data_IF_551798487982
#
_entry.id   IF_551798487982
#
_cell.length_a   1.000
_cell.length_b   1.000
_cell.length_c   1.000
_cell.angle_alpha   90.00
_cell.angle_beta   90.00
_cell.angle_gamma   90.00
#
_symmetry.space_group_name_H-M   'P 1'
#
loop_
_entity.id
_entity.type
_entity.pdbx_description
1 polymer ?
#
# COMPACT_ATOMS: atom_id res chain seq x y z
N UNK A 1 -10.38 -20.90 -3.80
CA UNK A 1 -9.47 -21.12 -2.31
C UNK A 1 -9.17 -19.78 -1.79
N UNK A 2 -9.73 -19.66 -0.48
CA UNK A 2 -9.31 -18.55 0.15
C UNK A 2 -8.19 -18.44 0.54
N UNK A 3 -7.26 -16.92 0.52
CA UNK A 3 -5.82 -16.81 0.80
C UNK A 3 -5.60 -17.18 2.12
N UNK A 4 -6.43 -16.90 2.79
CA UNK A 4 -6.24 -17.30 4.36
C UNK A 4 -6.07 -19.22 4.80
N UNK A 5 -6.64 -19.90 4.20
CA UNK A 5 -5.86 -21.06 3.94
C UNK A 5 -5.03 -21.24 3.79
N UNK A 6 -4.83 -20.75 2.55
CA UNK A 6 -3.10 -21.05 2.23
C UNK A 6 -2.33 -20.27 3.18
N UNK A 7 -2.73 -19.42 3.81
CA UNK A 7 -1.49 -18.65 4.56
C UNK A 7 -1.74 -19.34 5.96
N UNK A 8 -2.71 -20.03 6.74
CA UNK A 8 -2.59 -20.89 8.01
C UNK A 8 -1.43 -22.32 7.36
N UNK A 9 -2.20 -23.05 6.27
CA UNK A 9 -1.31 -24.03 5.85
C UNK A 9 0.41 -24.00 6.09
N UNK A 10 0.82 -22.68 6.03
CA UNK A 10 2.51 -22.47 6.18
C UNK A 10 2.91 -23.17 7.32
N UNK A 11 2.10 -22.92 8.47
CA UNK A 11 2.43 -23.69 9.93
C UNK A 11 2.03 -25.24 9.33
N UNK A 12 3.53 -25.74 9.98
CA UNK A 12 3.62 -27.36 10.21
C UNK A 12 3.12 -27.66 11.01
N UNK A 13 1.71 -28.77 10.67
CA UNK A 13 0.84 -29.31 11.50
C UNK A 13 -0.01 -28.47 11.39
N UNK A 14 -0.64 -27.84 10.35
CA UNK A 14 -2.02 -27.13 9.77
C UNK A 14 -2.12 -28.00 8.45
N UNK A 15 -2.81 -28.91 7.90
CA UNK A 15 -3.14 -29.28 6.60
C UNK A 15 -4.30 -28.29 6.19
N UNK A 16 -5.20 -28.60 5.35
CA UNK A 16 -6.36 -28.30 4.77
C UNK A 16 -7.54 -28.00 5.17
N UNK A 17 -7.88 -29.49 6.07
CA UNK A 17 -8.56 -29.87 6.69
C UNK A 17 -8.69 -29.01 8.10
N UNK A 18 -7.58 -28.60 8.28
CA UNK A 18 -7.71 -27.91 9.99
C UNK A 18 -7.68 -26.52 9.80
N UNK A 19 -6.94 -26.35 8.85
CA UNK A 19 -6.98 -24.51 8.12
C UNK A 19 -8.76 -24.14 8.03
N UNK A 20 -9.10 -24.82 7.85
CA UNK A 20 -11.20 -24.95 7.39
C UNK A 20 -11.55 -25.08 8.52
N UNK A 21 -11.49 -25.79 9.40
CA UNK A 21 -11.94 -25.66 10.80
C UNK A 21 -11.28 -24.39 11.77
N UNK A 22 -10.53 -23.72 11.66
CA UNK A 22 -9.45 -22.59 11.96
C UNK A 22 -10.60 -21.22 11.62
N UNK A 23 -10.46 -21.35 10.33
CA UNK A 23 -11.28 -20.37 9.68
C UNK A 23 -12.65 -20.58 10.42
N UNK A 24 -13.64 -21.54 10.79
CA UNK A 24 -14.75 -21.86 10.80
C UNK A 24 -14.87 -21.03 12.27
N UNK A 25 -14.02 -21.48 12.87
CA UNK A 25 -14.09 -20.83 14.52
C UNK A 25 -13.33 -19.29 14.20
N UNK A 26 -13.38 -18.33 13.49
CA UNK A 26 -13.05 -17.13 13.10
C UNK A 26 -11.27 -17.07 13.48
N UNK A 27 -10.06 -18.21 13.48
CA UNK A 27 -8.75 -17.86 13.98
C UNK A 27 -9.16 -17.82 12.52
N UNK A 28 -8.85 -16.55 11.77
CA UNK A 28 -8.38 -16.48 9.90
C UNK A 28 -6.85 -15.99 9.88
N UNK A 29 -6.14 -15.48 11.15
CA UNK A 29 -4.66 -15.26 10.62
C UNK A 29 -3.92 -15.66 11.44
N UNK A 30 -2.50 -15.76 11.69
CA UNK A 30 -1.36 -16.10 12.58
C UNK A 30 -1.81 -15.37 13.90
N UNK A 31 -2.07 -14.01 13.99
CA UNK A 31 -2.27 -13.32 15.28
C UNK A 31 -3.29 -13.76 16.13
N UNK A 32 -4.64 -14.14 15.06
CA UNK A 32 -5.55 -14.61 15.48
C UNK A 32 -5.10 -16.29 16.55
N UNK A 33 -4.17 -16.84 16.05
CA UNK A 33 -3.78 -17.91 16.32
C UNK A 33 -2.66 -17.67 17.30
N UNK A 34 -2.15 -16.82 17.72
CA UNK A 34 -1.41 -16.21 19.10
C UNK A 34 -2.33 -15.90 20.21
N UNK A 35 -3.35 -14.84 19.19
CA UNK A 35 -4.34 -14.59 20.53
C UNK A 35 -5.26 -15.84 21.54
N UNK A 36 -5.50 -16.80 20.40
CA UNK A 36 -6.14 -17.43 20.99
C UNK A 36 -5.86 -18.41 22.12
N UNK A 37 -4.34 -18.72 21.98
CA UNK A 37 -3.49 -19.00 22.56
C UNK A 37 -4.01 -20.59 22.48
N UNK A 38 -3.43 -21.57 23.92
CA UNK A 38 -3.51 -23.00 23.64
C UNK A 38 -4.81 -23.62 23.71
N UNK A 39 -5.75 -22.83 24.86
CA UNK A 39 -6.94 -22.99 25.29
C UNK A 39 -7.57 -22.82 24.07
N UNK A 40 -7.96 -22.19 23.33
CA UNK A 40 -8.48 -21.80 21.96
C UNK A 40 -8.15 -22.76 20.77
N UNK A 41 -6.86 -23.69 20.47
CA UNK A 41 -6.70 -24.09 19.70
C UNK A 41 -6.74 -26.02 20.20
N UNK A 42 -6.83 -25.86 21.40
CA UNK A 42 -7.61 -27.37 22.24
C UNK A 42 -8.58 -27.29 21.65
N UNK A 43 -9.93 -26.28 22.14
CA UNK A 43 -11.01 -26.52 21.44
C UNK A 43 -11.50 -26.93 20.55
N UNK A 44 -10.23 -26.72 19.23
CA UNK A 44 -10.48 -27.25 17.71
C UNK A 44 -10.34 -28.82 17.35
N UNK A 45 -11.28 -29.09 17.03
CA UNK A 45 -11.32 -30.72 16.83
C UNK A 45 -10.13 -30.90 15.84
N UNK A 46 -9.29 -32.15 16.26
CA UNK A 46 -8.62 -32.83 15.21
C UNK A 46 -6.97 -32.17 15.69
N UNK A 47 -6.58 -31.08 16.39
CA UNK A 47 -5.46 -30.56 16.38
C UNK A 47 -4.99 -31.21 17.93
N UNK A 48 -3.67 -31.38 17.57
CA UNK A 48 -3.03 -32.28 18.39
C UNK A 48 -2.10 -31.71 19.60
N UNK A 49 -2.70 -32.05 20.50
CA UNK A 49 -2.19 -31.29 22.14
C UNK A 49 -0.61 -30.97 22.08
N UNK A 50 0.20 -31.82 21.79
CA UNK A 50 1.84 -31.71 21.74
C UNK A 50 2.21 -30.52 20.74
N UNK A 51 1.40 -30.51 19.48
CA UNK A 51 1.83 -29.51 18.27
C UNK A 51 1.36 -28.00 18.67
N UNK A 52 0.69 -27.94 19.63
CA UNK A 52 -0.07 -26.70 19.90
C UNK A 52 1.23 -25.69 20.24
N UNK A 53 2.24 -26.01 21.03
CA UNK A 53 3.41 -25.21 21.35
C UNK A 53 4.03 -24.36 19.87
N UNK A 54 4.22 -25.57 19.20
CA UNK A 54 4.99 -25.44 18.11
C UNK A 54 4.13 -24.72 17.31
N UNK A 55 3.05 -24.79 17.45
CA UNK A 55 1.80 -24.23 16.19
C UNK A 55 1.99 -22.84 16.69
N UNK A 56 2.30 -22.18 17.97
CA UNK A 56 2.33 -21.10 18.84
C UNK A 56 2.88 -20.84 18.34
N UNK A 57 4.17 -20.95 18.62
CA UNK A 57 5.68 -20.55 18.24
C UNK A 57 5.85 -19.93 16.67
N UNK A 58 5.68 -21.19 15.78
CA UNK A 58 5.41 -20.62 14.30
C UNK A 58 4.56 -19.73 13.89
N UNK A 59 3.35 -19.43 14.39
CA UNK A 59 2.43 -18.59 14.41
C UNK A 59 2.99 -17.15 15.15
N UNK A 60 3.77 -16.67 15.90
CA UNK A 60 4.04 -15.87 16.39
C UNK A 60 5.52 -15.63 15.49
N UNK A 61 5.96 -16.26 15.43
CA UNK A 61 7.28 -16.50 14.73
C UNK A 61 6.93 -15.30 13.15
N UNK A 62 5.83 -16.00 12.08
CA UNK A 62 5.17 -15.59 11.25
C UNK A 62 4.10 -14.52 11.00
N UNK A 63 3.64 -14.20 12.11
CA UNK A 63 2.96 -12.97 12.58
C UNK A 63 4.10 -11.97 12.19
N UNK A 64 5.16 -11.97 13.41
CA UNK A 64 6.09 -11.02 13.48
C UNK A 64 7.00 -10.49 11.86
N UNK A 65 7.33 -11.86 11.18
CA UNK A 65 7.62 -11.38 9.70
C UNK A 65 6.82 -10.91 9.12
N UNK A 66 5.53 -11.13 8.55
CA UNK A 66 4.75 -10.62 8.13
C UNK A 66 4.05 -9.11 8.71
N UNK A 67 4.14 -8.75 10.01
CA UNK A 67 4.35 -7.39 10.53
C UNK A 67 5.55 -6.55 10.09
N UNK A 68 6.69 -7.23 10.52
CA UNK A 68 7.72 -6.58 9.51
C UNK A 68 7.91 -6.34 8.33
N UNK A 69 7.57 -7.35 7.29
CA UNK A 69 7.59 -7.06 5.44
C UNK A 69 6.61 -6.08 5.77
N UNK A 70 5.02 -5.95 6.34
CA UNK A 70 4.42 -5.24 6.17
C UNK A 70 4.46 -3.47 6.19
N UNK A 71 5.91 -3.22 7.53
CA UNK A 71 6.33 -1.95 7.45
C UNK A 71 7.45 -1.57 6.75
N UNK A 72 8.02 -2.34 6.49
CA UNK A 72 9.28 -2.59 5.00
C UNK A 72 8.24 -2.21 4.10
N UNK A 73 7.38 -2.59 3.75
CA UNK A 73 6.90 -2.16 2.69
C UNK A 73 6.15 -0.52 2.94
N UNK A 74 5.57 0.09 3.47
CA UNK A 74 5.10 0.95 4.44
C UNK A 74 6.11 1.80 4.18
N UNK A 75 7.47 1.70 4.69
CA UNK A 75 8.63 2.64 4.75
C UNK A 75 9.09 2.83 3.03
N UNK A 76 8.86 1.83 2.15
CA UNK A 76 9.59 2.09 0.52
C UNK A 76 8.09 2.95 0.34
N UNK A 77 7.03 2.84 0.63
CA UNK A 77 5.72 3.76 -0.42
C UNK A 77 6.07 4.99 0.21
N UNK A 78 6.51 5.38 1.75
CA UNK A 78 6.22 6.67 2.02
C UNK A 78 8.10 7.59 1.41
N UNK A 79 8.73 6.22 0.99
CA UNK A 79 10.24 6.62 0.35
C UNK A 79 9.64 7.56 -1.06
N UNK A 80 9.04 6.76 -1.50
CA UNK A 80 8.97 6.53 -2.73
C UNK A 80 8.06 8.26 -2.77
N UNK A 81 6.48 7.81 -2.10
CA UNK A 81 6.06 9.13 -1.69
C UNK A 81 6.56 10.64 -2.05
N UNK A 82 7.60 10.67 -0.78
CA UNK A 82 8.36 11.41 -1.01
C UNK A 82 9.63 12.10 -2.28
N UNK A 83 9.93 11.18 -3.01
CA UNK A 83 10.51 11.13 -4.14
C UNK A 83 10.10 11.77 -5.19
N UNK A 84 8.56 11.42 -5.52
CA UNK A 84 7.38 12.07 -6.04
C UNK A 84 6.97 13.22 -5.77
N UNK A 85 6.98 14.12 -4.12
CA UNK A 85 6.98 15.23 -3.84
C UNK A 85 8.09 15.83 -5.02
N UNK A 86 9.31 15.63 -4.72
CA UNK A 86 10.62 16.03 -5.50
C UNK A 86 10.59 16.38 -6.39
N UNK A 87 10.25 15.31 -7.40
CA UNK A 87 9.84 15.48 -8.79
C UNK A 87 8.56 16.68 -9.27
N UNK A 88 7.44 16.56 -8.52
CA UNK A 88 6.55 17.46 -8.71
C UNK A 88 7.05 18.51 -8.22
N UNK A 89 7.76 19.80 -6.90
CA UNK A 89 8.37 20.58 -6.84
C UNK A 89 9.48 21.10 -8.69
N UNK A 90 10.59 20.22 -8.57
CA UNK A 90 11.25 19.88 -9.48
C UNK A 90 10.27 20.55 -11.25
N UNK A 91 9.19 19.49 -11.41
CA UNK A 91 8.59 20.20 -13.08
C UNK A 91 8.34 21.41 -12.53
N UNK A 92 7.34 21.49 -11.56
CA UNK A 92 6.77 23.05 -10.93
C UNK A 92 7.85 23.98 -11.33
N UNK A 93 9.05 24.06 -10.45
CA UNK A 93 10.20 25.04 -10.78
C UNK A 93 10.73 25.45 -12.64
N UNK A 94 10.78 24.15 -13.07
CA UNK A 94 11.36 24.02 -14.37
C UNK A 94 10.15 24.58 -15.11
N UNK A 95 8.74 24.73 -14.92
CA UNK A 95 7.28 25.44 -15.47
C UNK A 95 7.60 26.93 -15.41
N UNK A 96 7.68 27.05 -14.39
CA UNK A 96 8.06 28.76 -13.61
C UNK A 96 9.42 29.03 -14.59
N UNK A 97 10.18 28.39 -14.60
CA UNK A 97 11.10 29.18 -15.65
C UNK A 97 11.10 28.85 -17.04
N UNK A 98 11.10 28.02 -17.46
CA UNK A 98 10.61 28.00 -19.15
C UNK A 98 9.15 28.29 -19.93
N UNK A 99 8.13 28.63 -18.84
CA UNK A 99 6.88 28.88 -19.23
C UNK A 99 6.45 30.54 -18.87
N UNK A 100 7.44 31.17 -18.51
CA UNK A 100 7.05 32.20 -17.25
C UNK A 100 6.04 33.26 -17.74
N UNK A 101 5.60 33.29 -19.11
CA UNK A 101 4.93 34.27 -19.67
C UNK A 101 3.78 33.77 -19.86
N UNK A 102 4.08 31.95 -20.39
CA UNK A 102 2.42 31.35 -20.83
C UNK A 102 1.78 31.21 -19.00
N UNK A 103 2.53 31.44 -18.39
CA UNK A 103 2.01 31.24 -16.96
C UNK A 103 0.99 32.47 -16.03
N UNK A 104 1.32 33.28 -16.66
CA UNK A 104 1.08 34.62 -16.26
C UNK A 104 -1.04 34.88 -16.40
N UNK A 105 -1.07 34.83 -15.08
CA UNK A 105 -2.88 35.23 -15.01
C UNK A 105 -3.40 33.83 -14.53
N UNK A 106 -4.15 33.48 -15.05
CA UNK A 106 -5.34 32.44 -14.88
C UNK A 106 -4.94 30.88 -15.43
N UNK A 107 -3.64 30.50 -16.93
CA UNK A 107 -2.98 29.06 -16.65
C UNK A 107 -2.40 28.84 -15.61
N UNK A 108 -1.54 29.79 -14.91
CA UNK A 108 -0.71 29.68 -13.67
C UNK A 108 -1.43 29.16 -12.52
N UNK A 109 -2.09 30.49 -12.35
CA UNK A 109 -3.25 29.90 -11.15
C UNK A 109 -3.97 28.16 -11.51
N UNK A 110 -4.35 27.92 -12.33
CA UNK A 110 -5.15 26.60 -12.64
C UNK A 110 -3.96 25.67 -12.45
N UNK A 111 -2.90 25.53 -12.93
CA UNK A 111 -1.61 24.86 -12.81
C UNK A 111 -0.93 24.91 -11.62
N UNK A 112 -0.86 26.08 -10.53
CA UNK A 112 -0.73 25.46 -9.44
C UNK A 112 -1.62 24.86 -8.18
N UNK A 113 -2.99 25.01 -8.90
CA UNK A 113 -3.93 24.70 -7.99
C UNK A 113 -4.38 23.11 -8.48
N UNK A 114 -3.93 22.86 -9.58
CA UNK A 114 -3.70 21.06 -9.84
C UNK A 114 -2.54 20.74 -9.10
N UNK A 115 -1.31 21.32 -8.95
CA UNK A 115 -0.17 20.80 -8.37
C UNK A 115 -0.45 20.55 -6.92
N UNK A 116 -1.07 21.70 -5.74
CA UNK A 116 -1.77 21.33 -4.61
C UNK A 116 -2.75 20.45 -4.42
N UNK A 117 -3.52 20.26 -5.59
CA UNK A 117 -4.36 18.94 -5.31
C UNK A 117 -3.82 17.73 -5.59
N UNK A 118 -2.76 17.61 -6.48
CA UNK A 118 -1.81 16.58 -6.58
C UNK A 118 -1.13 15.84 -5.32
N UNK A 119 -0.33 17.28 -4.76
CA UNK A 119 0.22 16.48 -3.17
C UNK A 119 -0.79 16.45 -2.15
N UNK A 120 -2.04 17.14 -2.29
CA UNK A 120 -3.17 16.66 -1.00
C UNK A 120 -3.49 15.40 -1.15
N UNK A 121 -3.55 14.81 -2.62
CA UNK A 121 -3.59 13.56 -3.14
C UNK A 121 -2.67 12.32 -2.66
N UNK A 122 -1.71 12.41 -3.07
CA UNK A 122 -0.47 11.88 -2.26
C UNK A 122 -0.24 11.69 -0.74
N UNK A 123 -0.66 12.90 0.07
CA UNK A 123 -0.69 12.68 1.18
C UNK A 123 -2.01 12.09 1.59
N UNK A 124 -2.70 11.87 1.18
CA UNK A 124 -3.99 10.55 1.21
C UNK A 124 -3.72 9.34 0.77
N UNK A 125 -2.98 9.22 0.13
CA UNK A 125 -2.50 7.69 -0.64
C UNK A 125 -1.39 6.95 0.50
N UNK A 126 -0.39 8.05 0.73
CA UNK A 126 0.52 7.79 1.99
C UNK A 126 -0.47 7.65 3.48
N UNK A 127 -1.34 8.56 3.60
CA UNK A 127 -2.42 7.92 5.00
C UNK A 127 -3.28 6.54 5.13
N UNK A 128 -3.45 6.30 3.64
CA UNK A 128 -4.05 4.60 3.40
C UNK A 128 -2.98 3.86 3.31
N UNK A 129 -1.68 4.06 3.29
CA UNK A 129 -0.79 3.18 2.54
C UNK A 129 -0.59 1.86 3.21
N UNK A 130 -0.80 1.75 4.67
CA UNK A 130 -0.91 0.63 5.80
C UNK A 130 -2.09 -0.25 5.51
N UNK A 131 -3.56 -0.02 5.13
CA UNK A 131 -4.20 -0.53 4.78
C UNK A 131 -4.11 -1.07 3.17
N UNK A 132 -3.57 -0.38 2.35
CA UNK A 132 -3.79 -0.75 0.93
C UNK A 132 -2.81 -0.53 0.19
N UNK A 133 -1.73 -1.25 0.77
CA UNK A 133 -0.58 -1.71 0.36
C UNK A 133 0.06 -1.81 -0.94
N UNK A 134 -0.83 -2.43 -1.52
CA UNK A 134 -0.40 -3.14 -3.08
C UNK A 134 -1.30 -2.19 -4.10
N UNK A 135 -2.51 -1.09 -3.69
CA UNK A 135 -3.25 -0.33 -4.44
C UNK A 135 -2.02 0.88 -4.36
N UNK A 136 -2.03 1.32 -3.10
CA UNK A 136 -1.22 2.29 -2.87
C UNK A 136 0.54 2.03 -3.80
N UNK A 137 1.06 1.16 -3.69
CA UNK A 137 2.50 0.76 -4.54
C UNK A 137 2.41 0.99 -5.65
N UNK A 138 0.97 0.35 -6.55
CA UNK A 138 0.43 0.16 -7.99
C UNK A 138 0.35 1.71 -8.52
N UNK A 139 -0.60 3.17 -7.51
CA UNK A 139 -0.89 4.06 -7.81
C UNK A 139 0.21 4.99 -7.90
N UNK A 140 1.43 4.98 -7.32
CA UNK A 140 2.46 5.24 -6.93
C UNK A 140 3.68 5.19 -8.39
N UNK A 141 3.91 3.98 -8.69
CA UNK A 141 4.28 3.46 -9.94
C UNK A 141 4.08 3.87 -11.11
N UNK A 142 2.22 4.15 -11.37
CA UNK A 142 1.65 4.88 -12.34
C UNK A 142 1.52 6.12 -12.40
N UNK A 143 1.82 7.04 -11.10
CA UNK A 143 1.86 8.52 -10.89
C UNK A 143 3.46 9.08 -11.39
N UNK A 144 4.47 8.03 -11.10
CA UNK A 144 5.96 8.26 -10.81
C UNK A 144 5.99 8.26 -12.90
N UNK A 145 5.72 7.33 -13.74
CA UNK A 145 5.58 6.90 -14.72
C UNK A 145 5.14 8.31 -16.04
N UNK A 146 3.69 8.99 -15.19
CA UNK A 146 3.24 9.55 -15.74
C UNK A 146 4.20 11.49 -15.40
N UNK A 147 4.41 11.63 -14.50
CA UNK A 147 5.60 12.90 -14.12
C UNK A 147 6.59 12.56 -14.90
N UNK A 148 7.86 11.87 -15.08
CA UNK A 148 8.85 11.23 -16.08
C UNK A 148 8.40 11.86 -17.41
N UNK A 149 7.24 11.90 -17.90
CA UNK A 149 6.94 12.58 -19.43
C UNK A 149 6.83 13.71 -19.30
N UNK A 150 7.00 14.62 -18.39
CA UNK A 150 6.13 15.99 -18.63
C UNK A 150 7.47 17.12 -17.97
N UNK A 151 8.96 16.61 -18.33
CA UNK A 151 9.96 17.27 -17.68
C UNK A 151 10.09 18.33 -18.64
N UNK A 152 9.68 17.81 -20.13
CA UNK A 152 10.05 18.95 -21.15
C UNK A 152 8.43 19.78 -21.76
N UNK A 153 7.65 19.16 -20.99
CA UNK A 153 6.25 19.19 -21.42
C UNK A 153 5.84 20.54 -21.66
N UNK A 154 5.02 21.24 -22.62
CA UNK A 154 4.57 22.28 -23.11
C UNK A 154 3.39 22.39 -21.44
N UNK A 155 3.06 24.10 -21.82
CA UNK A 155 2.01 24.01 -20.21
C UNK A 155 0.56 23.58 -20.74
N UNK A 156 -0.02 23.11 -21.81
CA UNK A 156 -1.03 22.42 -21.67
C UNK A 156 -0.96 21.01 -21.42
N UNK A 157 -0.19 20.47 -22.16
CA UNK A 157 0.28 18.86 -21.65
C UNK A 157 1.31 18.43 -20.33
N UNK A 158 1.47 19.42 -19.41
CA UNK A 158 1.79 19.51 -18.43
C UNK A 158 0.78 19.49 -17.46
N UNK A 159 -0.20 20.10 -17.75
CA UNK A 159 -1.39 20.67 -16.53
C UNK A 159 -2.97 19.16 -17.16
N UNK A 160 -2.59 18.18 -18.83
CA UNK A 160 -3.48 17.48 -18.43
C UNK A 160 -2.12 16.60 -18.14
N UNK A 161 -0.74 15.97 -17.80
CA UNK A 161 0.10 15.59 -17.24
C UNK A 161 -0.25 15.15 -15.61
N UNK A 162 -0.45 16.66 -14.88
CA UNK A 162 -0.74 16.09 -13.52
C UNK A 162 -2.00 15.65 -12.91
N UNK A 163 -3.35 16.15 -13.90
CA UNK A 163 -4.62 15.29 -13.66
C UNK A 163 -4.52 14.44 -13.92
N UNK A 164 -3.55 13.98 -15.12
CA UNK A 164 -3.95 12.20 -14.94
C UNK A 164 -3.02 11.11 -13.89
N UNK A 165 -1.77 11.78 -13.85
CA UNK A 165 -0.99 11.25 -12.47
C UNK A 165 -1.93 11.53 -11.26
N UNK A 166 -3.06 12.63 -10.86
CA UNK A 166 -3.76 12.70 -9.89
C UNK A 166 -4.73 11.64 -9.81
N UNK A 167 -5.61 11.73 -11.27
CA UNK A 167 -6.58 10.12 -10.99
C UNK A 167 -5.46 8.74 -10.96
N UNK A 168 -4.52 8.55 -11.38
CA UNK A 168 -3.78 7.37 -10.95
C UNK A 168 -3.76 7.02 -9.49
N UNK A 169 -3.20 7.99 -8.59
CA UNK A 169 -3.14 8.20 -7.27
C UNK A 169 -4.86 8.08 -6.51
N UNK A 170 -5.61 8.99 -6.79
CA UNK A 170 -6.79 8.45 -6.54
C UNK A 170 -7.34 6.93 -6.46
N UNK A 171 -6.81 6.33 -7.89
CA UNK A 171 -7.48 4.80 -7.81
C UNK A 171 -7.25 4.07 -6.53
N UNK A 172 -6.13 4.24 -5.86
CA UNK A 172 -5.75 3.99 -4.40
C UNK A 172 -6.64 4.00 -3.01
N UNK A 173 -7.18 5.36 -3.72
CA UNK A 173 -8.33 5.62 -2.51
C UNK A 173 -9.54 5.13 -2.69
N UNK A 174 -10.08 4.74 -3.99
CA UNK A 174 -11.23 3.81 -4.61
C UNK A 174 -10.95 2.51 -3.59
#
# INVERSE_FOLDING_TARGET
MSNTLKELQQIKGIGEILAMRLCEAGIDSFAAITKAGESGLKAIKGINPRAIQSILAQAGALAKNAAADKSERVALIKERSLALRTAIQNIAESARQRLAEQLQGKPGQKLALTLVRLVDTLDKVEGVAHKRLKRAGKALTKAERRLEVLTDAGHKDLRKGLKKARKSLRRALA
#
